data_IF_665845497925
#
_entry.id   IF_665845497925
#
_cell.length_a   1.000
_cell.length_b   1.000
_cell.length_c   1.000
_cell.angle_alpha   90.00
_cell.angle_beta   90.00
_cell.angle_gamma   90.00
#
_symmetry.space_group_name_H-M   'P 1'
#
loop_
_entity.id
_entity.type
_entity.pdbx_description
1 polymer ?
#
# COMPACT_ATOMS: atom_id res chain seq x y z
N UNK A 1 -29.03 -16.23 2.29
CA UNK A 1 -27.75 -16.76 1.03
C UNK A 1 -26.74 -17.45 2.14
N UNK A 2 -26.17 -18.59 1.25
CA UNK A 2 -25.20 -19.18 2.23
C UNK A 2 -23.87 -18.75 3.25
N UNK A 3 -24.16 -18.20 4.33
CA UNK A 3 -23.30 -17.87 5.25
C UNK A 3 -21.86 -18.75 4.74
N UNK A 4 -20.57 -17.89 5.15
CA UNK A 4 -18.84 -18.73 4.97
C UNK A 4 -18.78 -19.36 5.69
N UNK A 5 -18.32 -20.55 5.80
CA UNK A 5 -17.66 -21.22 6.15
C UNK A 5 -16.56 -20.47 7.09
N UNK A 6 -16.08 -21.55 8.15
CA UNK A 6 -15.29 -21.52 9.45
C UNK A 6 -13.91 -21.08 8.72
N UNK A 7 -13.49 -22.18 7.84
CA UNK A 7 -12.27 -22.26 7.42
C UNK A 7 -11.97 -20.60 6.16
N UNK A 8 -13.27 -20.03 6.20
CA UNK A 8 -13.08 -19.17 4.92
C UNK A 8 -13.37 -17.91 5.78
N UNK A 9 -13.94 -18.12 6.58
CA UNK A 9 -13.89 -16.52 8.16
C UNK A 9 -12.47 -16.53 8.49
N UNK A 10 -11.80 -17.60 8.81
CA UNK A 10 -10.20 -17.61 9.49
C UNK A 10 -9.48 -16.83 8.14
N UNK A 11 -9.54 -17.07 7.27
CA UNK A 11 -8.91 -16.81 5.98
C UNK A 11 -8.42 -14.99 5.57
N UNK A 12 -10.23 -14.72 5.74
CA UNK A 12 -10.52 -13.13 5.87
C UNK A 12 -9.94 -12.07 6.66
N UNK A 13 -10.26 -12.57 7.93
CA UNK A 13 -9.37 -12.27 8.98
C UNK A 13 -7.77 -12.54 9.46
N UNK A 14 -7.53 -13.55 9.44
CA UNK A 14 -6.23 -13.59 8.61
C UNK A 14 -5.55 -12.78 7.87
N UNK A 15 -6.03 -12.18 6.84
CA UNK A 15 -5.67 -11.74 5.52
C UNK A 15 -5.63 -9.92 6.00
N UNK A 16 -6.55 -9.59 6.38
CA UNK A 16 -6.91 -8.47 6.90
C UNK A 16 -6.24 -7.90 7.98
N UNK A 17 -5.42 -8.90 9.33
CA UNK A 17 -4.67 -8.53 10.09
C UNK A 17 -3.07 -8.52 9.59
N UNK A 18 -2.95 -9.96 8.72
CA UNK A 18 -1.91 -9.20 7.76
C UNK A 18 -1.69 -7.95 6.99
N UNK A 19 -2.20 -7.69 6.71
CA UNK A 19 -2.42 -6.18 5.76
C UNK A 19 -2.39 -5.09 6.40
N UNK A 20 -2.56 -5.14 7.66
CA UNK A 20 -2.54 -4.21 8.71
C UNK A 20 -1.32 -3.91 9.53
N UNK A 21 -0.43 -5.17 9.71
CA UNK A 21 0.70 -5.94 9.96
C UNK A 21 1.23 -5.25 8.87
N UNK A 22 1.06 -5.46 7.71
CA UNK A 22 2.03 -4.80 6.43
C UNK A 22 1.85 -3.32 6.12
N UNK A 23 1.29 -2.71 6.47
CA UNK A 23 0.58 -1.41 6.07
C UNK A 23 1.87 -0.93 7.74
N UNK A 24 1.65 -1.30 8.75
CA UNK A 24 2.64 -0.51 9.89
C UNK A 24 4.31 -0.85 9.47
N UNK A 25 4.55 -2.18 8.95
CA UNK A 25 5.92 -2.00 8.86
C UNK A 25 6.45 -1.51 8.25
N UNK A 26 5.71 -1.14 6.60
CA UNK A 26 5.91 -0.38 5.51
C UNK A 26 5.67 0.84 6.05
N UNK A 27 5.35 1.32 7.24
CA UNK A 27 5.21 2.81 7.43
C UNK A 27 6.74 3.13 8.48
N UNK A 28 6.74 2.22 9.30
CA UNK A 28 7.87 2.07 10.30
C UNK A 28 9.26 2.04 9.61
N UNK A 29 9.65 1.24 8.45
CA UNK A 29 10.53 0.95 7.72
C UNK A 29 10.29 2.54 7.16
N UNK A 30 9.70 3.58 6.56
CA UNK A 30 9.37 4.84 5.66
C UNK A 30 10.54 6.00 6.99
N UNK A 31 9.62 5.62 7.99
CA UNK A 31 10.46 6.65 9.35
C UNK A 31 12.32 5.84 9.57
N UNK A 32 12.56 4.67 9.86
CA UNK A 32 13.59 4.26 9.87
C UNK A 32 14.75 4.83 8.64
N UNK A 33 14.34 4.54 7.38
CA UNK A 33 14.68 5.15 6.13
C UNK A 33 14.89 6.65 6.25
N UNK A 34 14.33 7.34 6.53
CA UNK A 34 13.88 8.75 6.29
C UNK A 34 13.56 8.61 4.85
N UNK A 35 13.17 8.09 4.44
CA UNK A 35 12.57 7.92 3.17
C UNK A 35 10.82 8.18 3.32
N UNK A 36 10.08 9.48 2.43
CA UNK A 36 9.03 9.81 2.18
C UNK A 36 7.97 9.28 1.78
N UNK A 37 9.11 8.69 0.48
CA UNK A 37 8.09 7.54 -0.57
C UNK A 37 7.90 6.17 -0.09
N UNK A 38 8.52 5.30 0.97
CA UNK A 38 7.63 4.22 1.64
C UNK A 38 6.51 4.39 2.45
N UNK A 39 6.48 5.70 3.66
CA UNK A 39 5.37 6.44 4.19
C UNK A 39 4.31 6.61 3.26
N UNK A 40 4.45 7.05 2.29
CA UNK A 40 3.25 7.50 0.99
C UNK A 40 2.70 5.91 0.40
N UNK A 41 3.56 5.19 0.28
CA UNK A 41 2.96 3.99 -0.22
C UNK A 41 2.09 3.38 0.82
N UNK A 42 2.89 2.70 2.34
CA UNK A 42 1.68 2.59 3.61
C UNK A 42 0.56 3.69 3.51
N UNK A 43 0.60 4.55 3.20
CA UNK A 43 -0.67 5.33 2.91
C UNK A 43 -1.48 5.06 2.13
N UNK A 44 -1.06 4.65 1.20
CA UNK A 44 -1.75 4.28 -0.76
C UNK A 44 -2.49 2.85 -0.11
N UNK A 45 -1.53 2.22 1.03
CA UNK A 45 -2.56 1.17 0.78
C UNK A 45 -3.62 0.79 1.82
N UNK A 46 -4.35 1.93 2.40
CA UNK A 46 -5.47 2.34 3.08
C UNK A 46 -7.02 2.00 2.65
N UNK A 47 -6.93 2.59 1.18
CA UNK A 47 -8.28 1.95 0.77
C UNK A 47 -8.24 0.35 0.11
N UNK A 48 -7.24 -0.56 -0.11
CA UNK A 48 -7.62 -1.64 -0.44
C UNK A 48 -8.20 -2.28 1.19
N UNK A 49 -7.37 -1.65 2.35
CA UNK A 49 -7.58 -2.37 3.83
C UNK A 49 -9.21 -2.08 3.76
N UNK A 50 -9.41 -0.85 3.61
CA UNK A 50 -10.99 -0.28 3.69
C UNK A 50 -11.90 -1.14 2.52
N UNK A 51 -11.59 -1.36 1.10
CA UNK A 51 -12.31 -2.54 0.62
C UNK A 51 -12.76 -3.91 1.67
N UNK A 52 -11.18 -4.57 2.05
CA UNK A 52 -11.39 -5.76 2.72
C UNK A 52 -12.56 -6.37 3.92
N UNK A 53 -12.65 -4.84 4.70
CA UNK A 53 -13.51 -4.01 5.79
C UNK A 53 -15.22 -4.13 5.30
N UNK A 54 -15.32 -3.22 4.27
CA UNK A 54 -16.30 -3.73 3.81
C UNK A 54 -16.95 -5.11 3.63
N UNK A 55 -16.23 -5.60 2.47
CA UNK A 55 -16.50 -7.53 2.49
C UNK A 55 -16.52 -7.94 3.41
N UNK A 56 -15.85 -7.82 4.60
CA UNK A 56 -16.19 -8.56 5.64
C UNK A 56 -17.19 -8.28 6.66
N UNK A 57 -17.46 -7.26 6.75
CA UNK A 57 -18.65 -6.50 7.14
C UNK A 57 -20.22 -7.07 6.46
N UNK A 58 -20.40 -7.24 5.27
CA UNK A 58 -21.29 -7.91 4.60
C UNK A 58 -21.55 -9.27 4.85
N UNK A 59 -20.67 -10.13 4.86
CA UNK A 59 -20.36 -11.05 5.06
C UNK A 59 -20.88 -11.56 6.62
N UNK A 60 -20.02 -10.57 7.38
CA UNK A 60 -20.75 -10.83 9.19
C UNK A 60 -21.92 -10.61 8.96
N UNK A 61 -22.81 -9.57 8.45
CA UNK A 61 -24.37 -9.62 8.75
C UNK A 61 -24.94 -10.83 7.73
N UNK A 62 -24.75 -11.63 7.36
CA UNK A 62 -25.29 -12.73 6.05
C UNK A 62 -25.83 -12.29 4.53
N UNK A 63 -25.09 -11.21 4.34
CA UNK A 63 -24.90 -10.68 2.99
C UNK A 63 -26.45 -10.27 2.53
N UNK A 64 -27.29 -9.02 3.48
CA UNK A 64 -28.32 -8.49 3.61
C UNK A 64 -28.57 -7.59 2.08
N UNK A 65 -29.52 -7.62 1.84
CA UNK A 65 -29.88 -6.56 0.63
C UNK A 65 -30.01 -5.35 0.95
N UNK A 66 -29.99 -4.74 2.14
CA UNK A 66 -29.72 -3.05 2.47
C UNK A 66 -28.30 -2.81 2.58
N UNK A 67 -27.54 -3.85 2.69
CA UNK A 67 -26.24 -3.55 3.18
C UNK A 67 -25.36 -3.38 1.68
N UNK A 68 -26.14 -4.23 0.53
CA UNK A 68 -25.86 -4.20 -0.95
C UNK A 68 -24.96 -3.16 -1.24
N UNK A 69 -24.76 -1.67 -0.89
CA UNK A 69 -24.19 -0.70 -0.94
C UNK A 69 -22.63 -0.97 -0.65
N UNK A 70 -22.46 -1.51 0.67
CA UNK A 70 -21.04 -2.20 0.69
C UNK A 70 -20.33 -2.77 0.12
N UNK A 71 -20.97 -3.30 -0.90
CA UNK A 71 -20.08 -4.19 -2.07
C UNK A 71 -19.87 -3.40 -3.28
N UNK A 72 -20.43 -2.00 -3.61
CA UNK A 72 -20.36 -0.71 -4.31
C UNK A 72 -19.14 -0.11 -3.72
N UNK A 73 -19.02 -0.03 -2.27
CA UNK A 73 -17.95 0.55 -1.74
C UNK A 73 -16.81 0.32 -1.65
N UNK A 74 -17.27 -1.38 -1.84
CA UNK A 74 -15.95 -2.34 -1.50
C UNK A 74 -15.11 -2.35 -3.00
N UNK A 75 -15.74 -2.25 -3.74
CA UNK A 75 -14.94 -2.14 -5.83
C UNK A 75 -14.75 -0.56 -6.02
N UNK A 76 -15.26 0.35 -5.47
CA UNK A 76 -14.76 1.73 -5.35
C UNK A 76 -13.37 1.78 -4.54
N UNK A 77 -13.37 1.31 -3.40
CA UNK A 77 -12.05 1.53 -2.60
C UNK A 77 -11.07 0.21 -3.34
N UNK A 78 -11.64 -0.74 -4.11
CA UNK A 78 -10.61 -1.75 -4.75
C UNK A 78 -9.94 -0.77 -5.92
N UNK A 79 -11.46 -0.33 -6.67
CA UNK A 79 -10.55 0.79 -7.81
C UNK A 79 -9.41 1.76 -6.97
N UNK A 80 -10.02 2.66 -6.71
CA UNK A 80 -9.08 4.30 -5.92
C UNK A 80 -7.39 3.42 -5.32
N UNK A 81 -7.75 2.01 -4.15
CA UNK A 81 -6.71 1.50 -3.69
C UNK A 81 -5.80 0.91 -5.05
N UNK A 82 -6.14 0.41 -5.99
CA UNK A 82 -5.44 -0.15 -7.26
C UNK A 82 -4.12 1.25 -7.82
N UNK A 83 -5.20 2.51 -8.12
CA UNK A 83 -4.76 3.69 -8.23
C UNK A 83 -3.52 4.06 -7.10
N UNK A 84 -3.88 4.24 -6.37
CA UNK A 84 -3.23 4.62 -4.80
C UNK A 84 -1.80 3.74 -4.92
N UNK A 85 -1.41 2.60 -5.07
CA UNK A 85 -0.75 2.04 -5.10
C UNK A 85 0.47 1.84 -6.07
N UNK A 86 -0.16 1.86 -7.32
CA UNK A 86 0.23 2.18 -8.68
C UNK A 86 0.85 4.11 -8.55
N UNK A 87 0.70 4.74 -7.93
CA UNK A 87 0.75 6.05 -8.17
C UNK A 87 2.33 6.06 -7.03
N UNK A 88 1.75 5.23 -6.15
CA UNK A 88 2.90 5.17 -4.77
C UNK A 88 4.03 4.38 -5.25
N UNK A 89 4.07 3.29 -6.07
CA UNK A 89 5.40 2.53 -7.01
C UNK A 89 5.91 3.43 -7.98
N UNK A 90 5.05 4.29 -8.57
CA UNK A 90 5.61 5.15 -9.46
C UNK A 90 7.05 6.65 -8.73
N UNK A 91 5.99 6.83 -7.35
CA UNK A 91 7.01 7.82 -7.12
C UNK A 91 8.07 6.94 -6.61
N UNK A 92 8.39 6.08 -5.81
CA UNK A 92 9.27 4.99 -5.55
C UNK A 92 10.13 5.00 -6.27
N UNK A 93 9.97 4.68 -7.55
CA UNK A 93 10.92 4.29 -8.76
C UNK A 93 11.39 5.76 -9.50
N UNK A 94 11.05 6.31 -9.19
CA UNK A 94 11.17 8.44 -9.90
C UNK A 94 12.37 8.49 -8.85
N UNK A 95 12.40 8.32 -7.20
CA UNK A 95 12.94 8.53 -6.57
C UNK A 95 14.30 8.00 -6.06
N UNK A 96 14.20 6.94 -7.03
CA UNK A 96 15.72 6.17 -6.99
C UNK A 96 16.56 6.51 -7.93
N UNK A 97 15.91 6.92 -9.03
CA UNK A 97 16.58 7.29 -10.21
C UNK A 97 17.66 8.55 -9.97
N UNK A 98 17.00 9.17 -9.28
CA UNK A 98 17.52 11.02 -9.39
C UNK A 98 19.16 10.57 -8.33
N UNK A 99 19.04 9.85 -7.11
CA UNK A 99 20.15 9.73 -6.63
C UNK A 99 21.32 9.22 -7.37
N UNK A 100 21.41 8.26 -8.30
CA UNK A 100 21.99 7.60 -9.15
C UNK A 100 22.77 8.58 -10.22
N UNK A 101 22.17 9.60 -10.35
CA UNK A 101 23.11 10.77 -11.29
C UNK A 101 24.03 11.78 -11.23
N UNK A 102 24.32 11.70 -9.66
CA UNK A 102 25.44 12.69 -9.28
C UNK A 102 26.52 11.99 -8.64
N UNK A 103 26.91 11.31 -9.86
CA UNK A 103 28.57 11.23 -10.19
C UNK A 103 29.78 12.52 -9.70
N UNK A 104 30.88 12.07 -8.69
CA UNK A 104 31.35 13.14 -8.25
C UNK A 104 32.49 13.73 -9.81
N UNK A 105 32.17 14.45 -10.74
CA UNK A 105 33.30 15.03 -11.56
C UNK A 105 34.24 15.11 -10.53
N UNK A 106 35.37 14.21 -10.39
CA UNK A 106 36.84 13.89 -10.07
C UNK A 106 37.51 15.12 -11.05
N UNK A 107 37.60 16.01 -9.94
CA UNK A 107 38.43 17.55 -10.00
C UNK A 107 39.84 17.08 -10.14
N UNK A 108 40.15 16.98 -11.77
CA UNK A 108 41.51 16.62 -12.98
C UNK A 108 42.67 17.81 -11.72
N UNK A 109 43.06 17.23 -10.91
CA UNK A 109 44.18 18.31 -10.24
C UNK A 109 44.99 18.33 -11.10
N UNK A 110 44.94 19.18 -12.06
CA UNK A 110 46.52 19.67 -13.35
C UNK A 110 47.94 20.71 -12.06
N UNK A 111 48.65 19.23 -12.41
CA UNK A 111 49.72 19.50 -12.12
C UNK A 111 50.48 20.97 -12.54
N UNK A 112 51.11 21.53 -11.60
CA UNK A 112 51.96 22.66 -11.76
C UNK A 112 52.99 21.95 -12.36
N UNK A 113 53.38 22.47 -13.70
CA UNK A 113 55.00 22.73 -14.92
C UNK A 113 55.56 23.66 -14.08
N UNK A 114 56.60 22.77 -13.87
CA UNK A 114 57.55 24.09 -13.26
C UNK A 114 57.89 23.71 -11.85
#
# INVERSE_FOLDING_TARGET
>A
MHALSIPTWIIHISSVIEWIVAIWLIWTYGEVSRNRAWRALSLAMLPALVSAMCACTWHYFDNPESLEWLVNLQAGMTLVGNFTLWAAAWWIWRTKTTTTDSKPSISTYSEPQQ
#
